data_IF_384341852246
#
_entry.id   IF_384341852246
#
_cell.length_a   1.000
_cell.length_b   1.000
_cell.length_c   1.000
_cell.angle_alpha   90.00
_cell.angle_beta   90.00
_cell.angle_gamma   90.00
#
_symmetry.space_group_name_H-M   'P 1'
#
loop_
_entity.id
_entity.type
_entity.pdbx_description
1 polymer ?
#
# COMPACT_ATOMS: atom_id res chain seq x y z
N UNK A 1 48.01 28.55 -16.86
CA UNK A 1 49.05 28.76 -17.45
C UNK A 1 50.48 27.72 -16.27
N UNK A 2 49.90 27.13 -15.12
CA UNK A 2 50.70 26.57 -14.35
C UNK A 2 51.32 24.59 -14.84
N UNK A 3 50.46 24.14 -15.81
CA UNK A 3 51.01 22.77 -15.77
C UNK A 3 51.82 22.47 -16.59
N UNK A 4 52.49 23.57 -17.55
CA UNK A 4 53.53 23.25 -18.03
C UNK A 4 54.83 22.70 -18.01
N UNK A 5 55.09 22.89 -16.74
CA UNK A 5 56.56 22.19 -15.75
C UNK A 5 56.61 20.46 -15.31
N UNK A 6 54.90 19.54 -15.57
CA UNK A 6 55.16 18.58 -15.27
C UNK A 6 55.50 17.67 -15.94
N UNK A 7 56.24 16.42 -15.19
CA UNK A 7 56.56 15.53 -15.97
C UNK A 7 55.08 15.28 -16.33
N UNK A 8 55.69 14.03 -18.20
CA UNK A 8 54.50 13.25 -18.23
C UNK A 8 53.71 12.31 -17.28
N UNK A 9 54.12 11.94 -16.70
CA UNK A 9 53.94 10.66 -15.45
C UNK A 9 52.69 11.24 -14.57
N UNK A 10 53.22 12.04 -13.66
CA UNK A 10 52.64 13.01 -13.02
C UNK A 10 51.55 13.76 -13.62
N UNK A 11 51.36 14.37 -14.62
CA UNK A 11 49.85 14.33 -15.59
C UNK A 11 49.05 13.10 -16.22
N UNK A 12 49.98 12.27 -16.13
CA UNK A 12 48.82 11.14 -16.14
C UNK A 12 48.25 10.33 -14.85
N UNK A 13 49.14 10.13 -13.90
CA UNK A 13 48.65 10.11 -12.24
C UNK A 13 47.35 10.90 -12.22
N UNK A 14 47.18 12.38 -12.21
CA UNK A 14 46.95 13.06 -11.67
C UNK A 14 45.19 13.57 -12.55
N UNK A 15 44.90 12.41 -13.96
CA UNK A 15 44.13 12.93 -14.96
C UNK A 15 43.49 11.09 -14.44
N UNK A 16 44.08 10.28 -13.78
CA UNK A 16 43.39 8.57 -13.19
C UNK A 16 43.28 9.08 -12.24
N UNK A 17 43.76 10.08 -11.64
CA UNK A 17 42.97 10.31 -9.82
C UNK A 17 41.75 11.03 -10.31
N UNK A 18 42.02 11.79 -11.21
CA UNK A 18 40.59 12.61 -11.36
C UNK A 18 39.50 11.59 -11.99
N UNK A 19 39.64 11.16 -12.91
CA UNK A 19 38.43 10.24 -12.92
C UNK A 19 38.26 8.78 -12.14
N UNK A 20 39.06 8.51 -11.42
CA UNK A 20 38.66 7.84 -10.31
C UNK A 20 37.91 8.42 -9.31
N UNK A 21 38.30 9.60 -8.94
CA UNK A 21 37.36 10.22 -7.99
C UNK A 21 35.56 10.64 -8.83
N UNK A 22 35.82 10.80 -10.16
CA UNK A 22 34.36 11.20 -10.51
C UNK A 22 34.01 9.73 -10.42
N UNK A 23 34.38 8.67 -10.78
CA UNK A 23 33.73 6.94 -10.75
C UNK A 23 33.10 7.04 -9.46
N UNK A 24 33.86 7.08 -8.35
CA UNK A 24 33.52 7.64 -6.99
C UNK A 24 32.68 8.19 -6.79
N UNK A 25 31.93 9.27 -6.87
CA UNK A 25 31.17 10.26 -6.81
C UNK A 25 30.02 9.45 -7.52
N UNK A 26 29.99 9.44 -9.01
CA UNK A 26 28.56 9.28 -9.79
C UNK A 26 28.33 7.85 -9.20
N UNK A 27 29.29 6.23 -9.08
CA UNK A 27 28.56 5.37 -7.56
C UNK A 27 28.01 5.91 -7.02
N UNK A 28 28.47 6.61 -5.65
CA UNK A 28 27.67 7.35 -4.72
C UNK A 28 26.36 7.94 -4.91
N UNK A 29 26.63 8.82 -5.62
CA UNK A 29 25.15 9.52 -6.41
C UNK A 29 24.17 8.47 -6.69
N UNK A 30 24.44 7.31 -7.54
CA UNK A 30 23.53 6.03 -8.15
C UNK A 30 23.33 5.11 -6.84
N UNK A 31 24.13 4.72 -6.03
CA UNK A 31 23.51 4.60 -4.53
C UNK A 31 22.42 5.23 -4.03
N UNK A 32 22.58 6.67 -3.36
CA UNK A 32 21.81 7.11 -3.19
C UNK A 32 20.41 7.37 -4.29
N UNK A 33 20.18 7.28 -4.93
CA UNK A 33 19.17 7.72 -6.23
C UNK A 33 18.63 6.13 -5.92
N UNK A 34 19.10 5.35 -5.74
CA UNK A 34 18.50 4.12 -6.12
C UNK A 34 18.30 3.79 -4.58
N UNK A 35 19.30 4.01 -3.32
CA UNK A 35 18.16 3.91 -2.36
C UNK A 35 16.65 4.74 -2.07
N UNK A 36 16.77 6.23 -2.38
CA UNK A 36 15.34 6.89 -2.19
C UNK A 36 14.67 6.53 -3.21
N UNK A 37 14.79 5.77 -4.33
CA UNK A 37 13.86 5.40 -4.94
C UNK A 37 13.03 4.44 -4.29
N UNK A 38 13.89 3.14 -3.43
CA UNK A 38 13.39 2.20 -3.29
C UNK A 38 12.43 2.58 -1.51
N UNK A 39 13.02 3.83 -1.25
CA UNK A 39 12.03 4.09 0.01
C UNK A 39 10.83 4.67 -0.19
N UNK A 40 10.81 5.24 -1.47
CA UNK A 40 9.83 6.17 -2.35
C UNK A 40 8.54 4.90 -2.86
N UNK A 41 9.06 3.50 -2.97
CA UNK A 41 8.07 2.68 -3.25
C UNK A 41 7.67 2.06 -2.46
N UNK A 42 8.72 1.64 -1.39
CA UNK A 42 7.96 1.41 -0.44
C UNK A 42 7.21 1.65 0.43
N UNK A 43 6.75 3.03 0.11
CA UNK A 43 5.94 4.31 0.97
C UNK A 43 4.65 3.74 0.45
N UNK A 44 4.72 3.71 -1.16
CA UNK A 44 3.33 3.81 -1.98
C UNK A 44 3.10 2.32 -1.77
N UNK A 45 4.23 1.76 -1.32
CA UNK A 45 3.12 -0.08 -1.12
C UNK A 45 2.36 0.08 -0.11
N UNK A 46 3.55 0.39 1.30
CA UNK A 46 2.85 0.30 2.43
C UNK A 46 1.90 1.23 2.78
N UNK A 47 1.63 2.48 2.07
CA UNK A 47 0.84 3.57 2.02
C UNK A 47 -0.36 3.97 1.46
N UNK A 48 -0.05 3.06 0.32
CA UNK A 48 -1.57 3.63 -0.75
C UNK A 48 -1.88 1.87 -1.56
N UNK A 49 -1.21 0.74 -1.12
CA UNK A 49 -1.41 0.05 -2.15
C UNK A 49 -1.88 -0.90 -1.15
N UNK A 50 -1.73 -1.08 0.01
CA UNK A 50 -2.23 -2.07 1.31
C UNK A 50 -3.20 -1.34 1.71
N UNK A 51 -3.41 -0.46 2.04
CA UNK A 51 -4.95 0.28 2.50
C UNK A 51 -5.71 0.11 1.96
N UNK A 52 -5.42 0.45 0.25
CA UNK A 52 -6.56 0.10 -1.35
C UNK A 52 -6.72 -1.58 -1.57
N UNK A 53 -5.93 -2.24 -1.35
CA UNK A 53 -6.30 -3.36 -0.97
C UNK A 53 -7.06 -4.14 0.09
N UNK A 54 -7.09 -3.10 1.47
CA UNK A 54 -8.21 -3.72 2.60
C UNK A 54 -9.61 -3.14 2.25
N UNK A 55 -9.56 -1.99 1.74
CA UNK A 55 -10.54 -0.84 1.36
C UNK A 55 -11.27 -2.08 0.24
N UNK A 56 -10.70 -2.59 -0.79
CA UNK A 56 -11.43 -3.69 -1.62
C UNK A 56 -11.68 -5.08 -0.68
N UNK A 57 -11.29 -5.38 0.13
CA UNK A 57 -11.69 -6.62 0.85
C UNK A 57 -12.90 -6.03 1.42
N UNK A 58 -12.80 -4.85 2.05
CA UNK A 58 -14.16 -4.71 2.81
C UNK A 58 -15.56 -5.08 1.95
N UNK A 59 -15.37 -4.07 0.69
CA UNK A 59 -16.24 -3.98 -0.16
C UNK A 59 -16.65 -5.16 -0.85
N UNK A 60 -15.88 -6.01 -0.93
CA UNK A 60 -16.39 -7.44 -1.51
C UNK A 60 -16.93 -8.43 -0.20
N UNK A 61 -16.96 -7.88 0.78
CA UNK A 61 -17.43 -8.70 1.95
C UNK A 61 -18.66 -8.21 2.26
N UNK A 62 -18.79 -7.09 1.98
CA UNK A 62 -20.30 -6.57 1.74
C UNK A 62 -21.24 -7.01 0.48
N UNK A 63 -20.39 -6.70 -1.05
CA UNK A 63 -20.92 -7.10 -1.92
C UNK A 63 -21.72 -8.02 -2.09
N UNK A 64 -20.32 -9.47 -1.86
CA UNK A 64 -20.56 -10.68 -2.26
C UNK A 64 -21.07 -11.63 -1.03
N UNK A 65 -20.06 -11.57 0.21
CA UNK A 65 -20.22 -12.36 1.32
C UNK A 65 -21.34 -11.83 1.53
N UNK A 66 -21.77 -11.04 2.04
CA UNK A 66 -23.64 -10.46 2.81
C UNK A 66 -24.31 -10.04 1.14
N UNK A 67 -24.46 -9.45 0.68
CA UNK A 67 -25.45 -9.77 -0.06
C UNK A 67 -26.05 -10.32 -1.44
N UNK A 68 -24.73 -10.95 -1.91
CA UNK A 68 -24.97 -12.18 -3.18
C UNK A 68 -25.19 -13.48 -1.91
N UNK A 69 -24.53 -13.75 -1.11
CA UNK A 69 -24.66 -14.88 -0.18
C UNK A 69 -26.61 -14.95 0.07
N UNK A 70 -27.14 -13.64 0.37
CA UNK A 70 -28.41 -13.39 0.78
C UNK A 70 -29.57 -14.34 0.01
N UNK A 71 -29.07 -13.53 -1.44
CA UNK A 71 -29.50 -13.94 -2.54
C UNK A 71 -29.52 -15.69 -2.99
N UNK A 72 -28.33 -15.81 -2.62
CA UNK A 72 -27.93 -17.55 -2.97
C UNK A 72 -28.63 -18.51 -1.99
N UNK A 73 -29.00 -17.86 -0.73
CA UNK A 73 -29.11 -18.90 0.18
C UNK A 73 -30.89 -18.77 0.12
N UNK A 74 -31.37 -17.28 -0.25
CA UNK A 74 -32.48 -17.36 -0.67
C UNK A 74 -33.08 -18.28 -2.17
N UNK A 75 -31.89 -18.25 -2.88
CA UNK A 75 -32.72 -18.89 -4.21
C UNK A 75 -32.08 -20.77 -4.56
N UNK A 76 -32.07 -21.36 -3.19
CA UNK A 76 -31.20 -22.45 -2.58
C UNK A 76 -30.40 -23.00 -3.19
N UNK A 77 -29.76 -22.01 -4.23
CA UNK A 77 -28.02 -22.01 -4.07
C UNK A 77 -26.97 -22.57 -3.13
N UNK A 78 -27.39 -21.92 -2.07
CA UNK A 78 -26.41 -21.90 -1.06
C UNK A 78 -27.10 -22.95 0.40
N UNK A 79 -26.60 -23.27 1.06
CA UNK A 79 -27.17 -24.18 2.38
C UNK A 79 -27.23 -22.29 2.78
N UNK A 80 -28.26 -22.85 4.10
CA UNK A 80 -28.45 -21.76 5.78
C UNK A 80 -27.36 -21.85 6.20
N UNK A 81 -26.10 -23.17 6.70
CA UNK A 81 -25.21 -23.02 7.57
C UNK A 81 -24.12 -22.66 6.07
N UNK A 82 -23.76 -22.76 5.56
CA UNK A 82 -23.26 -21.89 4.40
C UNK A 82 -22.93 -20.76 4.53
N UNK A 83 -24.78 -20.39 4.13
CA UNK A 83 -24.48 -18.76 4.39
C UNK A 83 -24.40 -18.39 5.46
N UNK A 84 -24.62 -18.37 6.93
CA UNK A 84 -24.00 -17.91 8.05
C UNK A 84 -22.64 -18.07 8.38
N UNK A 85 -22.01 -18.84 7.64
CA UNK A 85 -20.35 -19.07 7.74
C UNK A 85 -19.87 -17.72 6.97
N UNK A 86 -20.03 -17.78 5.37
CA UNK A 86 -20.07 -16.93 4.88
C UNK A 86 -20.41 -15.40 5.38
N UNK A 87 -21.43 -15.10 6.34
CA UNK A 87 -22.09 -13.83 7.24
C UNK A 87 -21.05 -13.38 8.31
N UNK A 88 -20.64 -14.50 8.99
CA UNK A 88 -19.56 -14.56 10.01
C UNK A 88 -18.57 -14.36 9.30
N UNK A 89 -17.48 -14.72 8.61
CA UNK A 89 -16.42 -14.34 7.73
C UNK A 89 -16.12 -13.02 7.40
N UNK A 90 -17.59 -12.28 6.80
CA UNK A 90 -17.52 -11.26 6.54
C UNK A 90 -17.47 -10.27 7.20
N UNK A 91 -18.10 -10.37 8.38
CA UNK A 91 -18.52 -9.50 9.76
C UNK A 91 -16.78 -9.49 10.27
N UNK A 92 -16.02 -10.64 10.60
CA UNK A 92 -14.62 -10.40 11.05
C UNK A 92 -13.72 -9.85 10.20
N UNK A 93 -13.92 -10.15 8.75
CA UNK A 93 -12.80 -9.68 7.96
C UNK A 93 -13.38 -7.84 7.31
N UNK A 94 -14.34 -7.54 8.11
CA UNK A 94 -14.50 -6.03 7.59
C UNK A 94 -13.95 -5.67 9.22
N UNK A 95 -14.10 -5.89 10.19
CA UNK A 95 -13.88 -5.82 11.44
C UNK A 95 -12.28 -5.53 11.51
N UNK A 96 -11.68 -6.46 10.89
CA UNK A 96 -10.24 -6.38 10.87
C UNK A 96 -9.90 -5.51 9.90
N UNK A 97 -10.03 -5.55 8.63
CA UNK A 97 -9.54 -4.25 7.60
C UNK A 97 -9.59 -2.78 7.53
N UNK A 98 -10.93 -2.83 8.44
CA UNK A 98 -11.26 -1.27 8.72
C UNK A 98 -10.29 -1.06 9.42
N UNK A 99 -10.24 -1.77 10.79
CA UNK A 99 -8.96 -1.41 11.88
C UNK A 99 -7.57 -1.18 11.16
N UNK A 100 -7.32 -2.47 10.06
CA UNK A 100 -5.88 -1.80 9.86
C UNK A 100 -5.66 -1.01 8.80
N UNK A 101 -6.74 -0.36 8.17
CA UNK A 101 -7.14 1.17 7.21
C UNK A 101 -7.12 1.73 8.41
N UNK A 102 -7.93 2.09 9.49
CA UNK A 102 -7.78 3.44 9.88
C UNK A 102 -6.43 3.43 11.15
N UNK A 103 -5.57 2.70 11.47
CA UNK A 103 -4.24 2.50 11.53
C UNK A 103 -3.15 3.04 11.07
N UNK A 104 -3.71 3.10 9.78
CA UNK A 104 -2.49 3.65 8.43
C UNK A 104 -2.17 5.28 8.93
N UNK A 105 -1.15 6.23 8.15
CA UNK A 105 -1.57 7.56 7.78
C UNK A 105 -2.41 7.87 6.82
N UNK A 106 -3.48 8.31 7.37
CA UNK A 106 -4.72 9.00 6.85
C UNK A 106 -4.78 10.50 5.96
N UNK A 107 -4.75 10.80 4.96
CA UNK A 107 -4.42 12.55 4.51
C UNK A 107 -6.24 12.71 4.66
N UNK A 108 -6.00 13.93 4.93
CA UNK A 108 -6.97 15.25 5.39
C UNK A 108 -8.37 14.56 4.51
N UNK A 109 -8.05 14.53 2.78
CA UNK A 109 -9.45 13.39 2.44
C UNK A 109 -9.96 12.55 2.52
N UNK A 110 -9.09 11.88 3.08
CA UNK A 110 -9.14 9.94 3.56
C UNK A 110 -9.79 9.92 4.77
N UNK A 111 -9.65 10.79 5.57
CA UNK A 111 -10.32 11.34 6.80
C UNK A 111 -11.46 11.65 7.15
N UNK A 112 -11.99 12.42 5.96
CA UNK A 112 -13.32 13.15 5.66
C UNK A 112 -14.54 11.56 5.19
N UNK A 113 -13.46 11.59 4.22
CA UNK A 113 -13.92 9.76 3.87
C UNK A 113 -14.32 8.68 4.93
N UNK A 114 -13.78 8.72 5.66
CA UNK A 114 -13.75 7.95 7.05
C UNK A 114 -14.94 8.15 7.93
N UNK A 115 -15.25 9.55 7.75
CA UNK A 115 -16.38 10.00 8.72
C UNK A 115 -17.43 9.89 8.12
N UNK A 116 -17.69 9.73 7.12
CA UNK A 116 -18.83 9.85 5.85
C UNK A 116 -19.16 8.08 5.93
N UNK A 117 -18.22 7.33 5.85
CA UNK A 117 -18.32 5.85 6.23
C UNK A 117 -18.55 5.20 7.09
N UNK A 118 -18.56 5.92 8.37
CA UNK A 118 -18.22 4.72 9.51
C UNK A 118 -19.62 4.93 9.82
N UNK A 119 -20.29 5.76 9.86
CA UNK A 119 -22.01 6.13 10.43
C UNK A 119 -22.69 4.29 8.96
N UNK A 120 -22.34 4.95 7.86
CA UNK A 120 -22.77 3.78 6.37
C UNK A 120 -22.72 2.13 7.02
N UNK A 121 -21.22 1.94 7.54
CA UNK A 121 -21.08 0.33 7.87
C UNK A 121 -21.82 0.45 8.80
N UNK A 122 -21.70 1.24 10.19
CA UNK A 122 -22.80 0.81 11.24
C UNK A 122 -23.98 0.33 10.86
N UNK A 123 -24.81 1.30 10.40
CA UNK A 123 -25.79 0.89 9.65
C UNK A 123 -26.08 -0.42 8.73
N UNK A 124 -25.09 -0.43 8.19
CA UNK A 124 -25.04 -1.98 7.49
C UNK A 124 -24.70 -2.92 8.24
N UNK A 125 -23.95 -2.45 9.34
CA UNK A 125 -23.52 -3.83 10.29
C UNK A 125 -24.72 -4.24 11.09
N UNK A 126 -25.48 -3.23 11.31
CA UNK A 126 -26.95 -3.42 12.44
C UNK A 126 -27.97 -4.34 11.25
N UNK A 127 -27.42 -4.04 10.05
CA UNK A 127 -28.77 -4.67 8.82
C UNK A 127 -28.15 -6.06 9.03
N UNK A 128 -26.79 -6.59 9.12
CA UNK A 128 -26.31 -8.05 9.33
C UNK A 128 -26.89 -8.63 10.61
N UNK A 129 -26.98 -8.14 11.82
CA UNK A 129 -27.46 -8.37 12.80
C UNK A 129 -29.05 -9.20 12.68
N UNK A 130 -29.86 -9.22 11.49
CA UNK A 130 -30.80 -9.35 11.25
C UNK A 130 -31.34 -10.50 10.49
N UNK A 131 -30.07 -10.93 10.01
CA UNK A 131 -30.37 -12.85 9.15
C UNK A 131 -29.72 -13.62 9.81
#
# INVERSE_FOLDING_TARGET
MMFKNLSLGTRLYGLVAFMSILLIVIGFIGLKSAKISNEGLDTVYKDRVVPLKDLKIIADMYAVNLVDTSHKVRNGNLKWQEGRNNVEQAKVSIAEKWKDYNATSLVTEEKKLVEEIGPLMKAADGAVEKL
#
